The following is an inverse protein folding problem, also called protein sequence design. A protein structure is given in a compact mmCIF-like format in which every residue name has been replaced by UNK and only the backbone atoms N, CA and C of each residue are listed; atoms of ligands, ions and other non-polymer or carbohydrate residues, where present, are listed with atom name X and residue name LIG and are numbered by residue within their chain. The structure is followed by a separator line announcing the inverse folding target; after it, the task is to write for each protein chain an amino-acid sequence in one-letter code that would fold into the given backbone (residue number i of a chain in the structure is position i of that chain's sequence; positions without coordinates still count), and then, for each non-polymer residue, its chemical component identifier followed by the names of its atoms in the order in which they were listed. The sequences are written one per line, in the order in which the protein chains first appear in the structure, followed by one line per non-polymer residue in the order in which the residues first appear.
data_IF_268669189353
#
_entry.id   IF_268669189353
#
_cell.length_a   1.000
_cell.length_b   1.000
_cell.length_c   1.000
_cell.angle_alpha   90.00
_cell.angle_beta   90.00
_cell.angle_gamma   90.00
#
_symmetry.space_group_name_H-M   'P 1'
#
loop_
_entity.id
_entity.type
_entity.pdbx_description
1 polymer ?
#
# COMPACT_ATOMS: atom_id res chain seq x y z
N UNK A 1 -27.37 -30.29 -29.24
CA UNK A 1 -26.95 -31.65 -29.33
C UNK A 1 -25.58 -31.80 -28.82
N UNK A 2 -25.39 -31.35 -27.65
CA UNK A 2 -24.02 -32.27 -27.52
C UNK A 2 -23.68 -32.78 -25.72
N UNK A 3 -25.00 -32.44 -25.32
CA UNK A 3 -24.91 -33.03 -24.05
C UNK A 3 -25.92 -34.19 -23.30
N UNK A 4 -26.35 -35.22 -24.50
CA UNK A 4 -27.15 -36.32 -24.57
C UNK A 4 -26.16 -37.35 -24.59
N UNK A 5 -24.68 -37.33 -24.84
CA UNK A 5 -23.70 -38.30 -25.69
C UNK A 5 -23.20 -38.69 -24.76
N UNK A 6 -22.41 -37.74 -23.80
CA UNK A 6 -21.81 -37.97 -22.78
C UNK A 6 -22.47 -38.90 -21.34
N UNK A 7 -23.65 -39.16 -20.93
CA UNK A 7 -24.26 -39.59 -20.51
C UNK A 7 -24.73 -40.89 -20.57
N UNK A 8 -24.33 -41.52 -22.15
CA UNK A 8 -24.05 -43.19 -22.49
C UNK A 8 -22.87 -43.86 -22.41
N UNK A 9 -21.97 -42.84 -22.16
CA UNK A 9 -20.47 -43.52 -22.18
C UNK A 9 -20.22 -43.57 -20.46
N UNK A 10 -20.96 -43.32 -19.67
CA UNK A 10 -20.79 -43.47 -18.20
C UNK A 10 -21.32 -44.47 -17.46
N UNK A 11 -22.77 -44.67 -18.42
CA UNK A 11 -23.63 -45.96 -18.36
C UNK A 11 -22.67 -47.35 -18.93
N UNK A 12 -22.03 -47.12 -19.60
CA UNK A 12 -21.47 -48.67 -20.24
C UNK A 12 -20.71 -49.41 -19.98
N UNK A 13 -19.84 -48.61 -18.74
CA UNK A 13 -18.44 -49.08 -17.95
C UNK A 13 -19.28 -50.03 -16.46
N UNK A 14 -20.51 -49.65 -15.83
CA UNK A 14 -21.25 -50.39 -14.56
C UNK A 14 -21.65 -51.91 -14.57
N UNK A 15 -22.00 -52.36 -16.09
CA UNK A 15 -22.41 -53.81 -15.93
C UNK A 15 -21.88 -55.15 -16.56
N UNK A 16 -20.37 -54.97 -15.82
CA UNK A 16 -19.59 -56.21 -16.06
C UNK A 16 -18.96 -56.81 -15.37
N UNK A 17 -19.67 -56.48 -13.85
CA UNK A 17 -18.76 -57.33 -12.63
C UNK A 17 -20.27 -58.21 -11.97
N UNK A 18 -21.35 -58.40 -12.42
CA UNK A 18 -22.28 -58.95 -11.89
C UNK A 18 -22.40 -60.78 -12.12
N UNK A 19 -20.83 -61.41 -11.96
CA UNK A 19 -20.83 -62.93 -12.62
C UNK A 19 -19.69 -63.19 -11.98
N UNK A 20 -19.72 -63.40 -10.72
CA UNK A 20 -18.56 -63.91 -10.29
C UNK A 20 -18.98 -64.24 -8.52
N UNK A 21 -20.05 -64.78 -8.26
CA UNK A 21 -20.32 -65.78 -6.93
C UNK A 21 -19.67 -67.31 -7.44
N UNK A 22 -18.44 -67.62 -6.79
CA UNK A 22 -17.38 -68.58 -6.43
C UNK A 22 -16.66 -68.41 -5.33
N UNK A 23 -17.05 -69.25 -4.03
CA UNK A 23 -16.78 -69.75 -3.00
C UNK A 23 -15.25 -69.70 -3.26
N UNK A 24 -14.25 -68.97 -2.47
CA UNK A 24 -13.13 -69.55 -1.27
C UNK A 24 -12.15 -68.33 -1.37
N UNK A 25 -11.93 -68.33 0.30
CA UNK A 25 -10.87 -68.24 0.76
C UNK A 25 -10.64 -67.01 0.92
N UNK A 26 -10.04 -66.04 1.94
CA UNK A 26 -8.86 -65.00 2.43
C UNK A 26 -8.43 -64.29 1.90
N UNK A 27 -8.64 -62.95 1.58
CA UNK A 27 -6.83 -62.28 1.44
C UNK A 27 -7.03 -61.05 0.05
N UNK A 28 -8.10 -60.83 0.10
CA UNK A 28 -8.45 -59.20 -0.56
C UNK A 28 -8.33 -58.25 0.53
N UNK A 29 -7.73 -57.63 1.17
CA UNK A 29 -7.77 -56.47 1.91
C UNK A 29 -6.54 -55.23 2.26
N UNK A 30 -5.08 -56.32 2.11
CA UNK A 30 -4.20 -55.29 2.17
C UNK A 30 -3.51 -54.39 1.42
N UNK A 31 -4.24 -54.65 0.01
CA UNK A 31 -3.17 -54.47 -1.50
C UNK A 31 -4.24 -53.09 -1.66
N UNK A 32 -5.63 -52.95 -2.12
CA UNK A 32 -5.84 -51.83 -2.22
C UNK A 32 -5.91 -50.82 -0.96
N UNK A 33 -6.17 -51.35 0.16
CA UNK A 33 -6.11 -50.54 1.38
C UNK A 33 -4.35 -49.49 1.63
N UNK A 34 -3.53 -50.59 1.24
CA UNK A 34 -2.09 -49.84 0.86
C UNK A 34 -1.87 -48.86 -0.37
N UNK A 35 -2.98 -48.70 -1.52
CA UNK A 35 -2.92 -48.51 -2.73
C UNK A 35 -3.42 -47.01 -2.11
N UNK A 36 -4.13 -47.10 -1.55
CA UNK A 36 -5.36 -45.81 -1.28
C UNK A 36 -4.44 -45.10 -0.12
N UNK A 37 -3.84 -45.66 0.81
CA UNK A 37 -2.98 -45.50 1.91
C UNK A 37 -1.86 -44.24 1.12
N UNK A 38 -1.34 -45.09 0.36
CA UNK A 38 -0.51 -44.23 -0.64
C UNK A 38 -0.50 -42.89 -1.46
N UNK A 39 -1.78 -42.73 -1.64
CA UNK A 39 -2.66 -41.88 -2.88
C UNK A 39 -3.09 -40.88 -1.59
N UNK A 40 -3.38 -41.17 -0.92
CA UNK A 40 -3.42 -40.22 0.64
C UNK A 40 -2.63 -39.48 1.07
N UNK A 41 -0.94 -40.24 1.19
CA UNK A 41 -0.33 -39.62 1.56
C UNK A 41 0.56 -38.54 0.74
N UNK A 42 0.48 -38.86 -1.17
CA UNK A 42 1.21 -38.14 -2.00
C UNK A 42 -0.09 -36.98 -1.94
N UNK A 43 -0.94 -37.16 -1.74
CA UNK A 43 -2.25 -36.08 -1.87
C UNK A 43 -2.39 -34.97 -1.06
N UNK A 44 -1.68 -35.42 0.37
CA UNK A 44 -1.09 -34.99 1.60
C UNK A 44 0.04 -34.07 1.10
N UNK A 45 1.16 -34.56 0.95
CA UNK A 45 2.53 -33.93 0.52
C UNK A 45 1.94 -32.92 -0.22
N UNK A 46 1.19 -32.65 -1.40
CA UNK A 46 1.23 -31.93 -2.69
C UNK A 46 0.46 -30.89 -1.91
N UNK A 47 -0.33 -31.33 -0.96
CA UNK A 47 -1.40 -30.19 -0.72
C UNK A 47 -0.26 -29.04 0.58
N UNK A 48 0.46 -30.00 1.36
CA UNK A 48 1.37 -29.23 2.23
C UNK A 48 2.47 -27.92 1.57
N UNK A 49 2.94 -28.59 -0.07
CA UNK A 49 3.89 -28.47 -0.67
C UNK A 49 3.01 -26.37 -1.22
N UNK A 50 1.67 -27.03 -1.81
CA UNK A 50 1.08 -25.99 -2.58
C UNK A 50 0.58 -25.04 -1.14
N UNK A 51 0.22 -25.44 0.22
CA UNK A 51 0.01 -24.58 1.09
C UNK A 51 1.30 -23.74 1.68
N UNK A 52 2.47 -24.20 1.41
CA UNK A 52 3.85 -23.64 1.75
C UNK A 52 4.25 -22.26 0.85
N UNK A 53 3.82 -22.98 -0.55
CA UNK A 53 3.96 -21.88 -1.43
C UNK A 53 3.24 -20.50 -1.72
N UNK A 54 1.82 -21.20 -1.99
CA UNK A 54 0.79 -20.21 -1.22
C UNK A 54 0.95 -19.39 -0.08
N UNK A 55 1.71 -19.89 1.05
CA UNK A 55 1.62 -18.72 2.32
C UNK A 55 3.19 -18.22 1.76
N UNK A 56 4.42 -18.47 1.02
CA UNK A 56 5.47 -17.64 1.02
C UNK A 56 5.22 -16.80 -0.22
N UNK A 57 4.03 -16.70 -0.95
CA UNK A 57 3.52 -15.87 -1.87
C UNK A 57 3.31 -15.16 -1.27
N UNK A 58 2.41 -15.55 -0.52
CA UNK A 58 1.60 -14.66 0.53
C UNK A 58 2.08 -13.53 1.11
N UNK A 59 3.14 -13.67 1.83
CA UNK A 59 4.02 -13.16 2.92
C UNK A 59 4.83 -12.51 2.32
N UNK A 60 5.31 -12.80 0.41
CA UNK A 60 6.34 -11.46 -0.38
C UNK A 60 5.19 -10.52 -0.74
N UNK A 61 4.08 -11.22 -1.34
CA UNK A 61 3.01 -9.80 -1.47
C UNK A 61 2.80 -8.42 -0.28
N UNK A 62 2.50 -9.09 1.05
CA UNK A 62 2.42 -8.24 2.21
C UNK A 62 3.77 -7.65 2.37
N UNK A 63 4.50 -7.75 1.97
CA UNK A 63 6.08 -7.65 1.90
C UNK A 63 5.45 -6.13 1.17
N UNK A 64 5.91 -6.70 -0.12
CA UNK A 64 5.78 -5.53 -0.65
C UNK A 64 4.73 -4.26 -0.73
N UNK A 65 3.90 -4.87 -0.38
CA UNK A 65 2.96 -3.88 -0.01
C UNK A 65 2.73 -3.14 1.29
N UNK A 66 3.99 -3.52 1.90
CA UNK A 66 4.05 -2.74 3.65
C UNK A 66 5.13 -1.42 2.77
N UNK A 67 6.57 -1.89 1.92
CA UNK A 67 7.29 -0.98 1.25
C UNK A 67 7.13 -0.38 0.72
N UNK A 68 5.73 -0.49 -0.63
CA UNK A 68 5.57 0.28 -1.12
C UNK A 68 3.98 1.87 -0.50
N UNK A 69 3.60 0.77 0.61
CA UNK A 69 2.97 1.86 1.82
C UNK A 69 4.18 2.98 2.72
N UNK A 70 5.41 2.10 3.04
CA UNK A 70 6.20 2.90 3.26
C UNK A 70 6.82 4.32 1.88
N UNK A 71 7.23 4.08 1.02
CA UNK A 71 7.63 4.85 0.31
C UNK A 71 6.32 5.77 -0.37
N UNK A 72 5.47 5.75 -0.24
CA UNK A 72 3.95 6.51 -0.61
C UNK A 72 4.23 7.40 0.57
N UNK A 73 4.08 6.82 2.18
CA UNK A 73 4.32 7.71 3.01
C UNK A 73 5.45 8.72 3.09
N UNK A 74 7.01 8.03 2.17
CA UNK A 74 7.55 8.86 2.38
C UNK A 74 8.04 10.26 1.48
N UNK A 75 7.22 10.03 0.06
CA UNK A 75 7.18 10.57 -1.14
C UNK A 75 6.04 11.66 -0.41
N UNK A 76 4.67 11.59 0.24
CA UNK A 76 4.24 12.34 1.08
C UNK A 76 4.56 13.67 1.87
N UNK A 77 5.62 12.60 2.65
CA UNK A 77 6.34 13.56 3.80
C UNK A 77 6.91 14.78 3.01
N UNK A 78 8.03 14.33 2.47
CA UNK A 78 9.02 15.39 0.71
C UNK A 78 8.28 15.63 0.15
N UNK A 79 6.80 15.48 -0.34
CA UNK A 79 5.96 16.42 -1.38
C UNK A 79 5.44 17.82 -0.15
N UNK A 80 5.33 17.63 1.60
CA UNK A 80 4.56 18.32 2.03
C UNK A 80 6.21 19.40 2.52
N UNK A 81 7.06 18.76 3.23
CA UNK A 81 7.89 19.38 2.85
C UNK A 81 8.29 20.76 1.83
N UNK A 82 8.54 20.11 0.56
CA UNK A 82 8.78 20.82 -0.67
C UNK A 82 7.75 21.90 -0.36
N UNK A 83 6.43 21.25 -0.53
CA UNK A 83 5.55 22.62 -0.68
C UNK A 83 6.10 23.87 0.54
N UNK A 84 5.49 23.13 1.69
CA UNK A 84 6.28 24.19 2.99
C UNK A 84 7.15 25.40 2.56
N UNK A 85 8.27 24.27 1.88
CA UNK A 85 9.57 25.28 1.65
C UNK A 85 9.41 26.61 0.89
N UNK A 86 8.66 26.24 -0.67
CA UNK A 86 7.72 26.80 -0.98
C UNK A 86 6.88 27.85 -0.58
N UNK A 87 6.48 27.74 0.60
CA UNK A 87 5.29 28.89 0.66
C UNK A 87 5.99 29.52 1.61
N UNK A 88 7.27 29.16 2.54
CA UNK A 88 8.06 29.99 3.62
C UNK A 88 8.89 31.34 2.46
N UNK A 89 9.17 30.49 1.07
CA UNK A 89 10.24 31.69 0.73
C UNK A 89 9.63 32.45 -0.24
N UNK A 90 8.06 32.35 -0.78
CA UNK A 90 7.06 33.56 -1.28
C UNK A 90 7.09 34.33 -0.21
N UNK A 91 6.85 33.71 1.03
CA UNK A 91 6.69 34.71 2.16
C UNK A 91 7.50 35.61 2.58
N UNK A 92 9.03 34.72 2.68
CA UNK A 92 10.03 36.09 2.48
C UNK A 92 10.26 37.19 1.78
N UNK A 93 10.03 36.47 0.73
CA UNK A 93 10.36 37.26 -0.40
C UNK A 93 9.31 38.46 -0.28
N UNK A 94 8.07 38.17 0.51
CA UNK A 94 6.96 39.46 0.50
C UNK A 94 7.54 39.96 1.61
N UNK A 95 7.99 39.13 2.53
CA UNK A 95 8.54 40.26 3.76
C UNK A 95 9.71 41.44 3.28
N UNK A 96 10.55 41.06 2.71
CA UNK A 96 11.66 41.49 1.59
C UNK A 96 11.16 42.71 0.99
N UNK A 97 10.21 42.89 -0.02
CA UNK A 97 9.59 43.51 -0.51
C UNK A 97 8.69 44.59 0.38
N UNK A 98 8.12 44.57 1.33
CA UNK A 98 7.27 45.33 2.43
C UNK A 98 8.39 46.08 3.06
N UNK A 99 9.42 45.41 3.49
CA UNK A 99 10.25 45.88 4.37
C UNK A 99 11.09 46.97 3.51
N UNK A 100 11.71 46.93 2.16
CA UNK A 100 12.46 47.52 1.65
C UNK A 100 11.43 49.17 0.97
N UNK A 101 9.68 48.81 0.82
CA UNK A 101 9.11 50.15 0.72
C UNK A 101 8.64 50.31 2.10
N UNK A 102 8.92 50.33 3.25
CA UNK A 102 8.62 51.03 4.69
C UNK A 102 10.57 51.63 4.54
N UNK A 103 11.26 51.29 4.34
CA UNK A 103 12.78 51.51 4.39
C UNK A 103 12.83 53.24 3.63
N UNK A 104 12.43 52.05 1.78
CA UNK A 104 12.16 53.64 0.95
C UNK A 104 11.16 55.02 1.43
N UNK A 105 10.19 54.46 1.98
CA UNK A 105 9.04 55.69 1.50
C UNK A 105 9.45 56.79 3.29
N UNK A 106 10.16 55.46 4.34
CA UNK A 106 10.53 57.04 5.47
C UNK A 106 11.98 57.36 5.01
N UNK A 107 12.77 56.61 4.45
CA UNK A 107 13.49 57.60 3.66
C UNK A 107 13.02 58.73 2.96
N UNK A 108 12.80 58.72 2.01
CA UNK A 108 12.07 59.60 1.08
C UNK A 108 11.35 60.65 1.72
N UNK A 109 10.72 60.31 3.06
CA UNK A 109 9.15 61.14 3.50
C UNK A 109 7.92 60.89 2.97
N UNK A 110 7.86 60.03 2.00
CA UNK A 110 7.02 59.74 1.07
C UNK A 110 5.30 58.70 1.92
N UNK A 111 6.06 58.26 2.65
CA UNK A 111 5.08 57.67 3.64
C UNK A 111 4.16 58.79 4.69
N UNK A 112 2.95 58.64 4.78
CA UNK A 112 2.31 59.51 6.27
C UNK A 112 2.32 57.78 7.25
N UNK A 113 2.01 58.66 8.62
CA UNK A 113 2.58 58.13 9.70
C UNK A 113 1.21 56.72 9.49
N UNK A 114 0.34 57.08 9.19
CA UNK A 114 -1.17 55.84 8.74
C UNK A 114 -0.83 54.98 7.87
N UNK A 115 0.06 55.21 6.77
CA UNK A 115 0.82 54.51 5.88
C UNK A 115 1.95 53.39 6.62
N UNK A 116 2.71 54.15 7.01
CA UNK A 116 4.07 53.37 7.81
C UNK A 116 3.29 52.29 8.70
N UNK A 117 2.15 52.55 9.80
CA UNK A 117 1.33 52.08 10.71
C UNK A 117 0.96 50.44 9.86
N UNK A 118 0.28 50.85 8.74
CA UNK A 118 -0.23 49.99 7.98
C UNK A 118 0.63 48.71 7.36
N UNK A 119 2.31 49.22 6.78
CA UNK A 119 2.78 48.50 6.51
C UNK A 119 3.43 47.73 7.57
N UNK A 120 3.72 48.28 8.67
CA UNK A 120 4.03 47.99 10.18
C UNK A 120 3.46 46.53 10.45
N UNK A 121 2.25 47.42 10.48
CA UNK A 121 1.27 45.79 11.08
C UNK A 121 0.75 44.45 9.67
N UNK A 122 1.32 44.91 8.37
CA UNK A 122 1.49 43.84 7.37
C UNK A 122 2.63 42.70 7.57
N UNK A 123 3.73 44.04 7.95
CA UNK A 123 5.38 43.47 7.93
C UNK A 123 4.96 41.84 9.20
N UNK A 124 4.36 42.82 10.65
CA UNK A 124 4.37 41.80 11.35
C UNK A 124 3.65 41.03 11.56
N UNK A 125 1.86 40.99 11.10
CA UNK A 125 1.75 39.52 10.44
C UNK A 125 2.15 38.65 9.73
N UNK A 126 2.82 39.00 8.64
CA UNK A 126 3.41 38.48 7.82
C UNK A 126 4.95 37.39 8.29
N UNK A 127 5.63 38.27 9.27
CA UNK A 127 6.54 37.47 10.48
C UNK A 127 5.60 36.66 11.27
N UNK A 128 4.84 37.02 11.64
CA UNK A 128 3.90 35.90 13.01
C UNK A 128 3.67 34.59 11.76
N UNK A 129 3.35 35.21 11.07
CA UNK A 129 2.77 33.46 9.37
C UNK A 129 4.31 33.01 9.52
N UNK A 130 5.49 33.55 9.13
CA UNK A 130 6.82 32.68 8.89
C UNK A 130 7.16 31.68 10.14
N UNK A 131 7.06 32.62 11.52
CA UNK A 131 7.06 31.29 12.45
C UNK A 131 6.59 30.56 12.53
N UNK A 132 5.20 30.56 12.66
CA UNK A 132 4.17 29.41 12.17
C UNK A 132 4.59 28.67 11.25
N UNK A 133 4.94 29.26 10.21
CA UNK A 133 5.57 27.85 9.13
C UNK A 133 6.54 26.94 9.26
N UNK A 134 7.43 28.00 9.65
CA UNK A 134 9.07 27.55 10.01
C UNK A 134 8.41 26.62 10.96
N UNK A 135 7.30 26.51 12.04
CA UNK A 135 7.79 25.38 13.26
C UNK A 135 7.05 24.41 12.69
N UNK A 136 6.04 24.68 11.41
CA UNK A 136 5.46 23.55 10.92
C UNK A 136 6.57 22.44 10.18
N UNK A 137 7.03 23.49 9.35
CA UNK A 137 8.62 22.72 8.41
C UNK A 137 9.80 21.90 9.62
N UNK A 138 9.58 22.72 10.65
CA UNK A 138 10.43 21.96 11.43
C UNK A 138 9.65 20.76 12.28
N UNK A 139 8.78 20.78 12.67
CA UNK A 139 7.98 19.45 13.26
C UNK A 139 7.77 18.81 11.78
N UNK A 140 7.43 18.71 10.70
CA UNK A 140 7.96 17.92 9.29
C UNK A 140 8.79 17.05 8.66
N UNK A 141 9.85 17.58 8.97
CA UNK A 141 11.29 17.66 8.77
C UNK A 141 12.02 16.60 10.10
N UNK A 142 11.20 16.83 11.63
CA UNK A 142 11.54 15.45 12.42
C UNK A 142 10.73 14.49 11.76
N UNK A 143 9.79 14.08 11.40
CA UNK A 143 8.93 12.96 10.70
C UNK A 143 9.42 12.28 9.63
N UNK A 144 10.60 12.79 9.26
CA UNK A 144 11.68 12.36 8.06
C UNK A 144 12.68 11.07 8.62
#
# INVERSE_FOLDING_TARGET
MKKCIIAGVVFSLFSLTFSYSQEMGQSIDSVQIAKDAATLKEAKEIQNKVDKAEKEAAKGEKEKKKLEKELKKAEKLNNSISSKKKVISKNENRLAKLERKLVKGEAEGKLSPVDIEKLNSKIIKLKADLLKDNEKLKRLIRKQ
#
